data_IF_785746824386
#
_entry.id   IF_785746824386
#
_cell.length_a   1.000
_cell.length_b   1.000
_cell.length_c   1.000
_cell.angle_alpha   90.00
_cell.angle_beta   90.00
_cell.angle_gamma   90.00
#
_symmetry.space_group_name_H-M   'P 1'
#
loop_
_entity.id
_entity.type
_entity.pdbx_description
1 polymer ?
#
# COMPACT_ATOMS: atom_id res chain seq x y z
N UNK A 1 -16.64 63.79 3.49
CA UNK A 1 -16.71 62.15 4.23
C UNK A 1 -16.55 60.87 3.72
N UNK A 2 -17.27 61.12 1.56
CA UNK A 2 -17.28 59.62 1.55
C UNK A 2 -16.15 59.06 1.00
N UNK A 3 -15.13 59.65 0.60
CA UNK A 3 -13.62 58.76 -0.08
C UNK A 3 -12.68 58.37 0.96
N UNK A 4 -13.06 58.72 2.28
CA UNK A 4 -12.47 58.31 3.57
C UNK A 4 -13.03 56.80 4.11
N UNK A 5 -14.42 56.68 3.58
CA UNK A 5 -15.30 55.58 4.44
C UNK A 5 -15.10 54.25 3.10
N UNK A 6 -14.47 54.64 1.82
CA UNK A 6 -14.49 54.34 0.71
C UNK A 6 -13.27 53.31 0.62
N UNK A 7 -11.79 53.92 1.19
CA UNK A 7 -10.44 53.44 1.00
C UNK A 7 -10.68 52.90 2.56
N UNK A 8 -11.35 53.17 3.82
CA UNK A 8 -11.34 52.19 4.78
C UNK A 8 -11.70 50.43 4.65
N UNK A 9 -12.96 50.79 3.69
CA UNK A 9 -13.45 49.02 3.37
C UNK A 9 -13.02 48.60 2.22
N UNK A 10 -12.46 49.17 0.88
CA UNK A 10 -11.49 48.69 0.53
C UNK A 10 -10.21 48.08 1.11
N UNK A 11 -9.31 48.69 2.05
CA UNK A 11 -8.54 47.99 3.07
C UNK A 11 -8.64 47.03 3.83
N UNK A 12 -9.95 46.77 4.31
CA UNK A 12 -10.40 45.90 5.18
C UNK A 12 -10.71 44.21 4.57
N UNK A 13 -10.90 44.31 3.39
CA UNK A 13 -10.60 43.22 1.85
C UNK A 13 -9.89 42.96 1.72
N UNK A 14 -8.42 43.75 1.96
CA UNK A 14 -7.26 43.35 1.40
C UNK A 14 -6.69 42.32 2.62
N UNK A 15 -7.08 42.35 3.90
CA UNK A 15 -6.07 41.91 5.45
C UNK A 15 -6.91 40.68 5.66
N UNK A 16 -8.27 39.93 5.01
CA UNK A 16 -8.71 38.99 5.35
C UNK A 16 -8.55 37.81 4.43
N UNK A 17 -7.76 37.90 3.53
CA UNK A 17 -7.05 37.57 2.32
C UNK A 17 -5.85 36.16 1.95
N UNK A 18 -5.52 36.42 3.51
CA UNK A 18 -4.10 34.81 3.64
C UNK A 18 -3.96 34.58 4.90
N UNK A 19 -4.80 33.78 5.69
CA UNK A 19 -4.70 33.05 6.32
C UNK A 19 -3.71 31.85 6.15
N UNK A 20 -2.49 31.62 7.04
CA UNK A 20 -1.63 30.89 6.62
C UNK A 20 -1.96 29.50 6.57
N UNK A 21 -1.77 28.32 6.18
CA UNK A 21 -2.31 27.33 6.02
C UNK A 21 -2.57 26.36 7.64
N UNK A 22 -3.67 25.82 7.63
CA UNK A 22 -4.00 25.36 8.63
C UNK A 22 -3.37 24.10 9.09
N UNK A 23 -2.44 23.57 8.52
CA UNK A 23 -1.36 22.68 8.98
C UNK A 23 -0.15 22.54 8.18
N UNK A 24 0.60 22.94 9.00
CA UNK A 24 2.06 22.73 8.84
C UNK A 24 3.03 21.55 7.72
N UNK A 25 3.63 21.25 7.17
CA UNK A 25 3.71 20.09 6.00
C UNK A 25 4.93 19.17 7.68
N UNK A 26 5.56 19.95 8.71
CA UNK A 26 5.82 18.95 9.48
C UNK A 26 4.83 18.52 10.39
N UNK A 27 3.59 18.92 10.64
CA UNK A 27 2.69 18.95 11.87
C UNK A 27 1.41 17.75 11.03
N UNK A 28 1.38 17.07 9.73
CA UNK A 28 0.55 16.47 9.24
C UNK A 28 0.39 15.40 9.81
N UNK A 29 1.27 14.46 10.48
CA UNK A 29 1.05 13.06 10.73
C UNK A 29 0.37 13.55 12.16
N UNK A 30 0.69 14.47 12.86
CA UNK A 30 -0.31 14.81 14.20
C UNK A 30 -1.35 15.22 13.97
N UNK A 31 -1.97 16.13 12.88
CA UNK A 31 -2.44 16.44 12.60
C UNK A 31 -3.68 15.33 12.43
N UNK A 32 -3.59 14.23 11.57
CA UNK A 32 -4.18 13.43 11.01
C UNK A 32 -4.54 12.69 11.81
N UNK A 33 -3.66 12.02 13.20
CA UNK A 33 -3.84 11.21 14.22
C UNK A 33 -5.02 11.77 15.08
N UNK A 34 -4.79 12.70 15.44
CA UNK A 34 -5.16 13.93 16.28
C UNK A 34 -6.63 13.90 15.66
N UNK A 35 -7.29 14.40 14.52
CA UNK A 35 -8.27 14.54 14.02
C UNK A 35 -9.19 13.16 13.92
N UNK A 36 -8.42 11.79 13.43
CA UNK A 36 -8.98 10.24 13.74
C UNK A 36 -9.34 9.87 14.85
N UNK A 37 -8.62 10.39 15.88
CA UNK A 37 -8.75 10.21 17.12
C UNK A 37 -9.78 10.98 18.18
N UNK A 38 -9.74 12.33 17.83
CA UNK A 38 -10.56 13.04 18.43
C UNK A 38 -12.44 12.71 18.11
N UNK A 39 -12.26 12.69 16.58
CA UNK A 39 -13.39 12.77 15.71
C UNK A 39 -13.92 11.25 15.63
N UNK A 40 -13.50 10.54 15.25
CA UNK A 40 -13.51 9.10 15.26
C UNK A 40 -13.10 8.04 16.27
N UNK A 41 -12.47 8.23 17.21
CA UNK A 41 -12.10 7.39 18.02
C UNK A 41 -11.14 6.22 17.71
N UNK A 42 -10.44 6.44 16.63
CA UNK A 42 -9.08 5.32 16.24
C UNK A 42 -8.15 6.07 16.26
N UNK A 43 -7.48 4.72 17.77
CA UNK A 43 -6.38 5.40 18.30
C UNK A 43 -5.41 5.16 17.81
N UNK A 44 -4.73 4.07 16.83
CA UNK A 44 -3.47 3.40 16.48
C UNK A 44 -3.20 3.96 15.14
N UNK A 45 -4.14 5.07 14.04
CA UNK A 45 -2.94 5.20 13.17
C UNK A 45 -1.71 5.46 12.39
N UNK A 46 -0.59 5.05 11.13
CA UNK A 46 0.33 5.37 11.38
C UNK A 46 0.04 6.19 10.00
N UNK A 47 1.38 7.15 9.95
CA UNK A 47 1.00 8.25 9.17
C UNK A 47 2.88 8.52 8.69
N UNK A 48 2.88 8.31 7.12
CA UNK A 48 4.02 8.29 6.54
C UNK A 48 4.02 9.06 5.58
N UNK A 49 4.90 9.64 4.78
CA UNK A 49 4.99 11.07 3.95
C UNK A 49 6.20 10.21 3.16
N UNK A 50 6.29 9.71 1.67
CA UNK A 50 7.27 9.15 1.08
C UNK A 50 7.25 10.48 -0.53
N UNK A 51 7.98 11.38 -0.53
CA UNK A 51 7.75 12.12 -1.95
C UNK A 51 6.71 13.09 -1.46
N UNK A 52 6.04 12.71 -2.98
CA UNK A 52 4.73 13.42 -2.82
C UNK A 52 3.49 12.78 -2.68
N UNK A 53 3.59 11.62 -2.05
CA UNK A 53 2.49 10.61 -1.17
C UNK A 53 2.50 10.81 0.17
N UNK A 54 1.25 11.09 0.51
CA UNK A 54 0.53 10.79 2.19
C UNK A 54 0.03 9.69 2.24
N UNK A 55 0.66 9.06 3.13
CA UNK A 55 0.02 7.47 3.51
C UNK A 55 -0.36 7.40 5.08
N UNK A 56 -1.71 6.83 4.84
CA UNK A 56 -2.06 6.45 6.59
C UNK A 56 -2.47 5.30 6.31
N UNK A 57 -1.90 4.32 7.19
CA UNK A 57 -2.62 2.92 7.85
C UNK A 57 -3.23 3.22 9.03
N UNK A 58 -4.80 2.32 8.51
CA UNK A 58 -5.93 1.91 9.38
C UNK A 58 -6.08 0.75 9.30
N UNK A 59 -5.31 0.40 11.06
CA UNK A 59 -5.72 -0.75 11.46
C UNK A 59 -7.49 -1.31 11.88
N UNK A 60 -7.87 -2.13 11.28
CA UNK A 60 -8.94 -2.73 11.96
C UNK A 60 -9.32 -3.70 12.84
N UNK A 61 -10.02 -3.52 13.63
CA UNK A 61 -10.08 -5.36 14.26
C UNK A 61 -11.26 -6.48 13.03
N UNK A 62 -11.84 -5.91 12.52
CA UNK A 62 -12.72 -6.43 11.35
C UNK A 62 -13.00 -5.52 10.36
N UNK A 63 -12.08 -6.15 9.15
CA UNK A 63 -12.35 -5.36 7.58
C UNK A 63 -13.54 -6.08 6.92
N UNK A 64 -13.57 -7.58 7.26
CA UNK A 64 -14.43 -8.54 6.04
C UNK A 64 -15.39 -8.66 7.07
N UNK A 65 -16.94 -8.83 6.51
CA UNK A 65 -17.78 -9.83 7.31
C UNK A 65 -17.67 -11.52 7.44
N UNK A 66 -16.94 -11.75 6.70
CA UNK A 66 -16.83 -13.23 6.53
C UNK A 66 -15.68 -13.37 6.64
N UNK A 67 -14.55 -14.53 7.82
CA UNK A 67 -13.77 -15.36 7.77
C UNK A 67 -13.17 -16.46 6.60
N UNK A 68 -12.72 -16.08 5.81
CA UNK A 68 -12.09 -16.83 4.97
C UNK A 68 -11.72 -17.85 5.01
N UNK A 69 -11.12 -18.20 6.20
CA UNK A 69 -10.73 -19.66 6.77
C UNK A 69 -11.73 -20.63 7.10
N UNK A 70 -13.21 -19.92 7.53
CA UNK A 70 -14.60 -20.61 7.25
C UNK A 70 -15.06 -20.81 6.35
N UNK A 71 -15.05 -20.16 5.34
CA UNK A 71 -15.30 -19.94 3.86
C UNK A 71 -15.11 -21.44 2.86
N UNK A 72 -13.97 -21.16 3.23
CA UNK A 72 -13.13 -22.14 2.44
C UNK A 72 -12.81 -23.78 3.31
N UNK A 73 -13.05 -23.88 4.47
CA UNK A 73 -13.37 -25.14 4.79
C UNK A 73 -14.64 -25.49 5.04
N UNK A 74 -15.99 -25.01 4.70
CA UNK A 74 -17.24 -25.55 4.71
C UNK A 74 -17.82 -25.80 3.34
N UNK A 75 -16.91 -25.68 2.21
CA UNK A 75 -17.07 -25.97 1.02
C UNK A 75 -18.72 -25.16 0.47
N UNK A 76 -18.76 -24.19 0.96
CA UNK A 76 -19.95 -23.84 0.55
C UNK A 76 -19.80 -22.09 -0.02
N UNK A 77 -18.62 -22.14 -0.91
CA UNK A 77 -18.62 -21.03 -1.74
C UNK A 77 -18.80 -21.02 -3.14
N UNK A 78 -20.26 -20.86 -3.45
CA UNK A 78 -21.06 -20.72 -4.63
C UNK A 78 -20.52 -19.51 -5.04
N UNK A 79 -20.08 -17.87 -4.63
CA UNK A 79 -19.96 -16.90 -5.28
C UNK A 79 -18.44 -16.41 -4.33
N UNK A 80 -17.82 -16.27 -5.30
CA UNK A 80 -16.37 -15.74 -4.27
C UNK A 80 -16.59 -14.16 -4.07
N UNK A 81 -17.42 -13.24 -5.04
CA UNK A 81 -17.37 -12.06 -4.67
C UNK A 81 -18.04 -11.23 -3.54
N UNK A 82 -19.22 -12.46 -2.68
CA UNK A 82 -19.75 -12.04 -1.36
C UNK A 82 -18.74 -12.32 -0.67
N UNK A 83 -17.27 -13.17 -0.22
CA UNK A 83 -16.56 -13.06 0.81
C UNK A 83 -16.09 -12.07 0.86
N UNK A 84 -15.51 -10.96 0.46
CA UNK A 84 -15.05 -9.82 -0.17
C UNK A 84 -15.63 -8.83 0.60
N UNK A 85 -16.82 -8.60 0.55
CA UNK A 85 -17.15 -7.24 1.29
C UNK A 85 -17.23 -6.96 2.27
N UNK A 86 -16.57 -5.66 2.54
CA UNK A 86 -16.30 -4.55 4.05
C UNK A 86 -17.26 -4.81 4.42
N UNK A 87 -17.37 -4.40 5.79
CA UNK A 87 -18.34 -4.14 6.94
C UNK A 87 -18.88 -3.29 6.68
N UNK A 88 -19.95 -2.77 7.10
CA UNK A 88 -20.47 -1.71 7.48
C UNK A 88 -19.85 -0.68 8.26
N UNK A 89 -19.41 -0.89 9.31
CA UNK A 89 -18.28 -0.13 10.08
C UNK A 89 -17.17 -0.29 9.69
N UNK A 90 -16.28 -0.97 9.22
CA UNK A 90 -14.99 -0.52 8.55
C UNK A 90 -15.02 0.53 7.14
N UNK A 91 -16.21 0.05 6.38
CA UNK A 91 -16.42 1.43 5.54
C UNK A 91 -17.01 2.73 5.91
N UNK A 92 -17.39 2.70 7.00
CA UNK A 92 -18.28 4.30 7.77
C UNK A 92 -16.19 4.24 8.03
N UNK A 93 -15.55 4.18 8.84
CA UNK A 93 -13.98 4.27 9.17
C UNK A 93 -13.23 4.47 7.90
N UNK A 94 -12.77 3.96 6.95
CA UNK A 94 -12.73 4.26 6.01
C UNK A 94 -12.72 5.77 5.43
N UNK A 95 -13.74 5.96 5.20
CA UNK A 95 -14.63 6.92 4.60
C UNK A 95 -14.16 8.40 5.15
N UNK A 96 -14.78 7.86 6.60
CA UNK A 96 -13.67 9.18 8.03
C UNK A 96 -12.63 9.13 7.80
N UNK A 97 -11.99 8.24 7.23
CA UNK A 97 -10.04 8.79 7.65
C UNK A 97 -9.91 8.95 6.01
N UNK A 98 -10.80 8.75 4.70
CA UNK A 98 -10.72 9.22 3.87
C UNK A 98 -10.66 10.89 3.46
N UNK A 99 -11.95 11.09 4.32
CA UNK A 99 -12.09 12.28 4.48
C UNK A 99 -11.48 13.31 5.18
N UNK A 100 -11.01 12.71 6.17
CA UNK A 100 -9.60 13.38 6.96
C UNK A 100 -8.38 13.63 6.83
N UNK A 101 -7.87 12.90 5.28
CA UNK A 101 -7.21 13.03 4.64
C UNK A 101 -7.29 14.44 3.56
N UNK A 102 -8.53 14.19 3.00
CA UNK A 102 -8.86 14.90 2.06
C UNK A 102 -8.76 16.63 3.06
N UNK A 103 -9.44 16.97 4.02
CA UNK A 103 -9.32 18.50 4.98
C UNK A 103 -7.90 18.52 4.88
N UNK A 104 -6.67 17.39 5.21
CA UNK A 104 -5.58 17.80 5.94
C UNK A 104 -4.76 18.20 4.05
N UNK A 105 -4.77 17.42 3.06
CA UNK A 105 -4.12 17.48 2.04
C UNK A 105 -4.34 18.75 1.69
N UNK A 106 -6.01 19.40 1.65
CA UNK A 106 -6.38 20.42 0.66
C UNK A 106 -5.98 21.82 1.87
N UNK A 107 -5.17 21.53 3.06
CA UNK A 107 -4.80 22.86 3.69
C UNK A 107 -3.72 22.98 3.92
N UNK A 108 -2.57 22.28 3.56
CA UNK A 108 -1.30 21.99 3.80
C UNK A 108 -0.04 23.23 2.57
N UNK A 109 0.76 23.54 3.17
CA UNK A 109 1.44 24.36 2.42
C UNK A 109 2.57 23.41 2.28
N UNK A 110 2.41 22.14 2.45
CA UNK A 110 3.48 20.47 1.98
C UNK A 110 2.76 20.60 0.36
N UNK A 111 3.74 20.17 -0.30
CA UNK A 111 3.03 19.45 -2.49
C UNK A 111 3.09 17.77 -1.99
N UNK A 112 1.39 17.72 -1.72
CA UNK A 112 1.04 16.75 -1.66
C UNK A 112 0.04 16.58 -3.03
N UNK A 113 1.09 15.47 -4.31
CA UNK A 113 0.33 15.19 -5.13
C UNK A 113 -0.53 13.81 -5.25
N UNK A 114 -0.41 12.77 -4.26
CA UNK A 114 -0.99 11.15 -3.83
C UNK A 114 -1.48 11.18 -2.79
N UNK A 115 -2.16 10.51 -2.51
CA UNK A 115 -3.06 9.91 -1.25
C UNK A 115 -2.77 8.14 -1.21
N UNK A 116 -2.58 7.68 -0.08
CA UNK A 116 -2.44 6.40 0.38
C UNK A 116 -3.29 5.84 1.43
N UNK A 117 -3.75 5.11 1.17
CA UNK A 117 -5.12 4.33 2.82
C UNK A 117 -4.15 3.07 2.64
N UNK A 118 -4.20 2.43 3.64
CA UNK A 118 -3.70 1.14 3.78
C UNK A 118 -4.82 0.98 4.93
N UNK A 119 -6.12 0.09 4.47
CA UNK A 119 -7.07 -0.45 5.82
C UNK A 119 -6.86 -2.06 5.81
N UNK A 120 -6.32 -2.55 7.23
CA UNK A 120 -5.54 -3.56 7.49
C UNK A 120 -6.78 -4.52 8.14
N UNK A 121 -7.08 -5.57 8.40
CA UNK A 121 -7.59 -6.63 9.62
C UNK A 121 -6.81 -7.03 9.88
N UNK A 122 -5.76 -6.36 11.18
CA UNK A 122 -5.10 -7.18 12.14
C UNK A 122 -5.25 -8.19 13.03
N UNK A 123 -6.20 -8.64 13.09
CA UNK A 123 -6.65 -9.26 14.20
C UNK A 123 -6.99 -10.50 13.69
N UNK A 124 -7.29 -11.14 12.17
CA UNK A 124 -8.03 -12.16 11.83
C UNK A 124 -7.49 -12.66 10.54
N UNK A 125 -7.29 -11.98 9.75
CA UNK A 125 -7.17 -12.31 8.21
C UNK A 125 -5.56 -11.88 8.05
N UNK A 126 -5.35 -10.61 8.22
CA UNK A 126 -3.97 -9.79 7.86
C UNK A 126 -4.39 -9.45 6.22
N UNK A 127 -5.83 -9.25 5.65
CA UNK A 127 -6.24 -8.92 4.01
C UNK A 127 -6.17 -7.38 4.62
N UNK A 128 -5.90 -6.76 3.64
CA UNK A 128 -5.70 -5.01 3.60
C UNK A 128 -6.72 -4.83 2.20
N UNK A 129 -6.92 -3.58 2.19
CA UNK A 129 -7.49 -3.01 0.63
C UNK A 129 -6.85 -1.26 0.69
N UNK A 130 -6.12 -1.70 0.06
CA UNK A 130 -5.47 -0.04 -0.41
C UNK A 130 -6.36 0.63 -1.32
N UNK A 131 -6.33 1.77 -1.18
CA UNK A 131 -6.97 3.10 -1.62
C UNK A 131 -5.79 4.31 -2.33
N UNK A 132 -5.72 4.67 -3.44
CA UNK A 132 -4.65 5.34 -4.10
C UNK A 132 -5.64 6.14 -4.87
N UNK A 133 -5.02 7.49 -4.78
CA UNK A 133 -5.84 8.84 -5.56
C UNK A 133 -4.72 10.12 -5.52
N UNK A 134 -5.22 10.88 -6.86
CA UNK A 134 -4.72 11.86 -6.48
C UNK A 134 -5.54 12.95 -6.47
N UNK A 135 -4.21 14.04 -5.82
CA UNK A 135 -5.16 15.37 -4.63
C UNK A 135 -5.64 16.42 -5.30
N UNK A 136 -5.47 16.34 -6.59
CA UNK A 136 -6.34 17.19 -7.48
C UNK A 136 -7.45 16.87 -7.62
N UNK A 137 -7.80 15.56 -7.69
CA UNK A 137 -9.44 14.69 -8.20
C UNK A 137 -10.44 15.18 -7.06
N UNK A 138 -9.84 15.67 -5.72
CA UNK A 138 -10.31 15.61 -4.85
C UNK A 138 -11.14 17.27 -4.91
N UNK A 139 -10.41 18.14 -5.20
CA UNK A 139 -10.63 19.08 -6.06
C UNK A 139 -11.60 18.80 -7.49
N UNK A 140 -11.21 18.40 -8.26
CA UNK A 140 -12.10 18.70 -8.87
C UNK A 140 -13.57 18.34 -8.58
N UNK A 141 -13.42 16.82 -7.93
CA UNK A 141 -14.96 16.68 -7.69
C UNK A 141 -15.74 17.44 -6.74
N UNK A 142 -15.40 18.26 -5.81
CA UNK A 142 -15.68 19.36 -5.27
C UNK A 142 -16.06 20.68 -5.73
N UNK A 143 -15.18 20.59 -6.94
CA UNK A 143 -15.60 21.84 -7.60
C UNK A 143 -16.97 21.15 -8.76
N UNK A 144 -17.05 19.93 -9.48
CA UNK A 144 -18.23 19.75 -10.09
C UNK A 144 -17.16 19.50 -11.35
N UNK A 145 -15.96 19.89 -11.16
CA UNK A 145 -15.77 19.96 -12.62
C UNK A 145 -15.36 18.07 -13.19
N UNK A 146 -15.55 17.44 -12.24
CA UNK A 146 -15.87 15.82 -12.50
C UNK A 146 -16.90 15.27 -12.22
N UNK A 147 -17.65 14.65 -12.30
CA UNK A 147 -18.98 13.75 -11.60
C UNK A 147 -18.46 12.94 -10.63
N UNK A 148 -18.95 12.87 -9.37
CA UNK A 148 -18.43 11.60 -8.54
C UNK A 148 -18.49 9.98 -9.36
N UNK A 149 -19.05 9.61 -10.24
CA UNK A 149 -18.77 8.58 -10.81
C UNK A 149 -17.93 8.11 -11.48
N UNK A 150 -16.79 9.55 -12.56
CA UNK A 150 -15.70 9.05 -12.80
C UNK A 150 -14.20 9.72 -11.61
N UNK A 151 -14.89 10.08 -10.22
CA UNK A 151 -14.17 10.13 -9.49
C UNK A 151 -13.89 8.65 -8.89
N UNK A 152 -14.91 7.79 -8.63
CA UNK A 152 -14.49 6.92 -8.16
C UNK A 152 -13.96 5.70 -9.18
N UNK A 153 -13.89 6.19 -10.71
CA UNK A 153 -13.02 5.51 -11.11
C UNK A 153 -11.55 5.53 -11.34
N UNK A 154 -11.20 6.89 -11.04
CA UNK A 154 -10.04 7.20 -10.80
C UNK A 154 -9.12 7.02 -9.85
N UNK A 155 -9.84 6.60 -8.44
CA UNK A 155 -9.19 5.75 -7.57
C UNK A 155 -8.93 4.22 -7.70
N UNK A 156 -7.76 4.18 -6.98
CA UNK A 156 -7.13 2.76 -7.34
C UNK A 156 -7.46 1.93 -5.88
N UNK A 157 -8.43 1.08 -5.60
CA UNK A 157 -8.35 0.32 -4.77
C UNK A 157 -7.99 -1.02 -4.88
N UNK A 158 -6.87 -1.66 -4.07
CA UNK A 158 -6.10 -2.64 -4.43
C UNK A 158 -6.56 -3.68 -3.00
N UNK A 159 -6.88 -5.01 -3.42
CA UNK A 159 -7.01 -6.20 -1.90
C UNK A 159 -5.73 -6.82 -1.93
N UNK A 160 -5.31 -7.19 -1.48
CA UNK A 160 -3.94 -7.93 -0.93
C UNK A 160 -3.93 -8.44 0.47
N UNK A 161 -3.03 -9.42 0.94
CA UNK A 161 -2.38 -9.96 2.23
C UNK A 161 -1.34 -9.22 2.62
N UNK A 162 -1.81 -8.80 3.56
CA UNK A 162 -0.87 -8.34 4.72
C UNK A 162 0.06 -9.35 5.65
N UNK A 163 0.60 -10.06 5.26
CA UNK A 163 1.23 -11.22 6.37
C UNK A 163 2.39 -10.82 7.43
N UNK A 164 2.94 -9.58 7.41
CA UNK A 164 3.67 -9.37 8.33
C UNK A 164 2.89 -8.20 9.79
N UNK A 165 1.81 -7.87 9.58
CA UNK A 165 0.51 -7.44 10.48
C UNK A 165 0.65 -8.76 11.72
N UNK A 166 0.06 -9.85 10.82
CA UNK A 166 0.18 -11.33 11.56
C UNK A 166 1.48 -11.27 11.94
N UNK A 167 2.37 -11.94 11.81
CA UNK A 167 3.48 -11.96 11.97
C UNK A 167 4.22 -11.06 13.29
N UNK A 168 3.97 -9.48 13.08
CA UNK A 168 4.10 -8.84 14.13
C UNK A 168 3.19 -8.68 15.32
N UNK A 169 1.96 -8.99 15.24
CA UNK A 169 1.53 -9.10 16.22
C UNK A 169 2.00 -9.63 17.82
N UNK A 170 1.89 -10.93 17.06
CA UNK A 170 2.78 -11.71 18.55
C UNK A 170 3.77 -11.23 19.41
N UNK A 171 4.43 -10.48 18.68
CA UNK A 171 5.78 -9.30 19.03
C UNK A 171 5.25 -8.38 20.12
N UNK A 172 4.35 -7.54 19.31
CA UNK A 172 3.97 -6.17 20.17
C UNK A 172 2.82 -6.69 21.04
N UNK A 173 2.36 -7.46 20.86
CA UNK A 173 1.35 -8.41 22.20
C UNK A 173 2.52 -8.79 23.27
N UNK A 174 3.89 -9.40 23.22
CA UNK A 174 5.01 -9.67 23.93
C UNK A 174 5.14 -7.84 24.59
N UNK A 175 5.56 -7.46 24.15
CA UNK A 175 6.34 -6.13 24.75
C UNK A 175 4.83 -5.10 25.29
N UNK A 176 3.52 -5.81 25.34
CA UNK A 176 2.36 -5.11 25.79
C UNK A 176 2.05 -5.63 27.31
N UNK A 177 2.42 -7.28 27.11
CA UNK A 177 2.54 -8.13 28.28
C UNK A 177 3.41 -7.97 29.09
N UNK A 178 4.56 -7.52 28.82
CA UNK A 178 5.56 -7.15 29.69
C UNK A 178 5.07 -5.77 30.79
N UNK A 179 4.88 -4.89 30.09
CA UNK A 179 4.08 -4.02 30.31
C UNK A 179 3.03 -3.93 31.86
N UNK A 180 1.85 -5.03 31.46
CA UNK A 180 0.59 -5.01 32.00
C UNK A 180 0.66 -5.93 33.23
N UNK A 181 1.32 -7.36 32.54
CA UNK A 181 1.24 -8.66 33.49
C UNK A 181 2.36 -9.22 34.59
N UNK A 182 1.85 -9.88 35.56
CA UNK A 182 3.39 -10.30 35.85
C UNK A 182 4.24 -11.14 35.80
N UNK A 183 5.66 -11.20 36.32
CA UNK A 183 6.62 -12.12 36.18
C UNK A 183 5.84 -13.60 35.63
N UNK A 184 5.01 -13.80 36.63
CA UNK A 184 4.22 -15.37 36.65
C UNK A 184 4.19 -15.71 35.78
N UNK A 185 2.57 -14.65 35.26
CA UNK A 185 2.12 -14.61 33.52
C UNK A 185 2.99 -14.89 32.59
N UNK A 186 3.67 -13.61 32.72
CA UNK A 186 4.97 -13.95 31.50
C UNK A 186 5.77 -15.17 31.30
N UNK A 187 6.04 -15.70 32.83
CA UNK A 187 6.56 -17.37 32.42
C UNK A 187 6.32 -17.90 31.87
N UNK A 188 4.42 -18.13 31.87
CA UNK A 188 3.65 -19.19 31.53
C UNK A 188 3.32 -18.90 30.37
N UNK A 189 3.21 -17.78 30.00
CA UNK A 189 3.26 -17.66 28.28
C UNK A 189 4.07 -18.02 27.52
N UNK A 190 5.19 -17.22 27.49
CA UNK A 190 6.47 -17.19 26.74
C UNK A 190 7.40 -17.85 27.32
N UNK A 191 7.88 -17.96 28.98
CA UNK A 191 9.29 -18.93 29.25
C UNK A 191 8.85 -20.11 29.44
N UNK A 192 7.82 -20.70 29.24
CA UNK A 192 7.58 -21.87 30.34
C UNK A 192 8.76 -23.05 30.48
N UNK A 193 9.54 -23.11 29.62
CA UNK A 193 10.63 -23.77 29.75
C UNK A 193 12.50 -23.41 29.67
N UNK A 194 11.84 -21.92 30.26
CA UNK A 194 13.71 -21.19 30.19
C UNK A 194 13.98 -20.82 31.75
N UNK A 195 15.31 -21.21 31.91
CA UNK A 195 15.56 -20.36 33.49
C UNK A 195 15.00 -19.02 33.48
N UNK A 196 14.91 -19.08 34.98
CA UNK A 196 13.97 -17.53 35.09
C UNK A 196 15.46 -16.58 35.47
N UNK A 197 16.43 -16.97 35.52
CA UNK A 197 17.77 -16.29 35.93
C UNK A 197 17.86 -15.65 34.49
N UNK A 198 17.82 -16.04 33.45
CA UNK A 198 18.18 -16.01 32.03
C UNK A 198 17.15 -14.44 31.19
N UNK A 199 16.03 -14.50 31.64
CA UNK A 199 15.45 -13.64 30.95
C UNK A 199 14.60 -13.00 32.13
N UNK A 200 15.07 -12.76 33.33
CA UNK A 200 14.50 -12.02 33.99
C UNK A 200 15.28 -10.90 33.90
N UNK A 201 17.11 -10.98 33.75
CA UNK A 201 17.59 -9.84 33.92
C UNK A 201 17.51 -8.94 32.52
N UNK A 202 17.45 -9.95 31.65
CA UNK A 202 17.24 -9.55 30.06
C UNK A 202 16.05 -8.38 29.71
N UNK A 203 14.91 -8.40 30.89
CA UNK A 203 13.24 -7.99 30.68
C UNK A 203 13.63 -6.93 31.60
N UNK A 204 14.54 -6.79 32.53
CA UNK A 204 14.41 -6.02 33.88
C UNK A 204 13.32 -6.07 34.90
N UNK A 205 13.24 -7.61 34.60
CA UNK A 205 12.59 -8.05 36.14
C UNK A 205 13.40 -8.51 36.92
N UNK A 206 14.48 -8.10 37.50
CA UNK A 206 15.58 -8.35 38.51
C UNK A 206 15.87 -7.00 39.04
N UNK A 207 15.92 -6.12 39.94
CA UNK A 207 16.13 -5.24 40.46
C UNK A 207 17.38 -5.17 40.82
N UNK A 208 18.20 -3.55 41.41
CA UNK A 208 19.81 -3.77 41.50
C UNK A 208 20.43 -4.40 42.48
N UNK A 209 19.63 -4.95 43.49
CA UNK A 209 19.52 -5.51 44.61
C UNK A 209 19.73 -7.25 44.19
N UNK A 210 19.46 -7.65 43.15
CA UNK A 210 19.46 -9.18 43.12
C UNK A 210 17.78 -9.77 43.16
N UNK A 211 17.20 -8.89 43.42
CA UNK A 211 15.49 -9.13 44.05
C UNK A 211 14.74 -9.44 42.73
N UNK A 212 14.23 -10.30 42.34
CA UNK A 212 12.86 -10.53 41.04
C UNK A 212 11.96 -9.88 41.55
N UNK A 213 12.00 -8.47 40.49
CA UNK A 213 10.60 -7.81 40.81
C UNK A 213 8.94 -8.39 40.03
N UNK A 214 8.31 -8.42 41.09
CA UNK A 214 6.90 -8.84 39.96
C UNK A 214 6.31 -8.35 38.51
N UNK A 215 6.89 -6.75 38.69
CA UNK A 215 6.58 -6.08 37.39
C UNK A 215 7.76 -5.68 37.20
N UNK A 216 7.73 -5.64 35.39
CA UNK A 216 9.04 -5.03 34.86
C UNK A 216 9.50 -3.85 35.77
N UNK A 217 10.29 -2.87 36.25
CA UNK A 217 11.08 -2.10 36.04
C UNK A 217 11.23 -0.84 35.34
N UNK A 218 10.64 -1.49 33.81
CA UNK A 218 10.57 -0.66 32.87
C UNK A 218 9.43 -0.54 32.29
N UNK A 219 9.08 0.33 31.04
CA UNK A 219 8.12 0.27 30.17
C UNK A 219 8.63 0.06 28.47
N UNK A 220 8.43 -0.71 28.28
CA UNK A 220 8.50 -1.14 26.49
C UNK A 220 7.71 -0.37 25.83
N UNK A 221 8.20 0.17 24.84
CA UNK A 221 7.50 0.83 23.40
C UNK A 221 8.38 0.24 22.22
N UNK A 222 7.62 -0.42 21.40
CA UNK A 222 7.92 -0.71 19.94
C UNK A 222 8.37 0.17 19.45
N UNK A 223 9.34 0.57 18.75
CA UNK A 223 9.85 1.73 17.54
C UNK A 223 9.71 1.36 16.08
N UNK A 224 10.24 0.05 16.12
CA UNK A 224 10.79 -0.54 14.46
C UNK A 224 10.30 -1.94 14.62
N UNK A 225 9.52 -2.40 13.75
CA UNK A 225 9.09 -3.77 13.65
C UNK A 225 9.33 -4.09 12.15
N UNK A 226 10.00 -5.36 11.74
CA UNK A 226 10.24 -5.81 10.39
C UNK A 226 10.26 -7.31 10.39
N UNK A 227 9.97 -8.48 9.53
CA UNK A 227 9.83 -9.05 9.21
C UNK A 227 10.38 -10.18 7.96
N UNK A 228 11.14 -11.18 7.84
CA UNK A 228 11.53 -11.93 6.47
C UNK A 228 11.56 -13.01 6.49
N UNK A 229 10.25 -13.64 5.84
CA UNK A 229 9.95 -15.40 5.88
C UNK A 229 11.09 -15.67 5.47
N UNK A 230 11.46 -16.97 6.14
CA UNK A 230 12.86 -17.69 6.03
C UNK A 230 12.27 -18.79 5.06
N UNK A 231 11.45 -19.92 5.26
CA UNK A 231 11.19 -21.22 5.30
C UNK A 231 10.13 -22.25 5.65
N UNK A 232 9.16 -23.16 5.26
CA UNK A 232 8.40 -23.58 6.08
C UNK A 232 7.50 -22.71 7.08
N UNK A 233 6.90 -21.35 7.02
CA UNK A 233 5.96 -21.04 7.87
C UNK A 233 6.53 -21.04 9.06
N UNK A 234 8.13 -20.66 8.75
CA UNK A 234 9.17 -19.73 10.33
C UNK A 234 9.38 -18.39 9.15
N UNK A 235 9.30 -17.29 10.35
CA UNK A 235 9.32 -15.70 10.17
C UNK A 235 10.51 -15.50 11.30
N UNK A 236 11.07 -14.76 10.90
CA UNK A 236 12.26 -13.85 11.40
C UNK A 236 11.52 -12.59 11.56
N UNK A 237 11.39 -12.04 12.95
CA UNK A 237 10.83 -10.66 13.23
C UNK A 237 12.21 -9.61 13.96
N UNK A 238 12.45 -8.92 13.23
CA UNK A 238 13.38 -8.07 14.00
C UNK A 238 12.42 -6.85 14.56
N UNK A 239 13.03 -6.45 15.78
CA UNK A 239 11.62 -5.49 16.59
C UNK A 239 13.07 -4.71 17.49
N UNK A 240 13.19 -2.91 17.24
CA UNK A 240 14.07 -2.20 17.54
C UNK A 240 12.59 -1.33 19.28
N UNK A 241 13.18 -1.60 20.22
CA UNK A 241 11.84 -1.30 21.67
C UNK A 241 12.93 0.01 21.93
N UNK A 242 12.25 0.97 22.82
CA UNK A 242 12.44 1.76 23.50
C UNK A 242 12.18 1.36 25.34
N UNK A 243 12.76 1.19 26.16
CA UNK A 243 13.06 0.19 27.55
C UNK A 243 13.23 1.71 28.30
N UNK A 244 12.05 2.24 28.68
CA UNK A 244 11.90 3.52 29.72
C UNK A 244 11.68 3.30 31.36
N UNK A 245 12.37 3.99 32.08
CA UNK A 245 12.13 3.80 33.93
C UNK A 245 10.50 4.30 33.91
N UNK A 246 10.20 3.04 34.84
CA UNK A 246 8.61 4.04 35.14
C UNK A 246 8.96 4.52 36.03
N UNK A 247 9.42 4.31 37.14
CA UNK A 247 9.94 5.30 38.17
C UNK A 247 10.17 7.12 37.78
N UNK A 248 10.77 6.58 36.34
CA UNK A 248 11.19 7.78 35.10
C UNK A 248 12.41 8.43 36.08
N UNK A 249 13.17 7.47 36.22
CA UNK A 249 14.52 7.80 36.91
C UNK A 249 15.72 7.19 35.73
N UNK A 250 16.23 7.78 35.10
CA UNK A 250 17.40 7.45 34.14
C UNK A 250 17.00 7.22 32.55
N UNK A 251 18.32 7.21 32.23
CA UNK A 251 17.73 7.43 30.70
C UNK A 251 16.70 6.02 30.02
N UNK A 252 16.25 6.69 28.91
CA UNK A 252 15.42 5.58 27.49
C UNK A 252 16.70 4.61 27.50
N UNK A 253 16.47 3.10 26.85
CA UNK A 253 17.28 1.99 26.66
C UNK A 253 16.61 1.61 24.90
N UNK A 254 17.20 1.62 23.99
CA UNK A 254 17.43 1.09 22.37
C UNK A 254 17.46 0.52 22.73
N UNK A 255 16.94 -0.92 22.72
CA UNK A 255 17.11 -2.21 22.50
C UNK A 255 16.43 -2.94 21.31
N UNK A 256 17.52 -4.45 20.30
CA UNK A 256 17.08 -4.66 19.06
C UNK A 256 16.99 -6.00 19.47
N UNK A 257 16.15 -6.66 18.56
CA UNK A 257 15.55 -8.59 18.79
C UNK A 257 15.24 -8.79 17.95
N UNK A 258 15.96 -10.10 17.99
CA UNK A 258 15.33 -11.30 16.97
C UNK A 258 14.05 -12.44 17.80
N UNK A 259 13.00 -12.49 16.58
CA UNK A 259 11.85 -13.46 17.20
C UNK A 259 11.66 -14.29 16.34
N UNK A 260 11.68 -15.60 15.99
CA UNK A 260 11.36 -16.91 15.10
C UNK A 260 9.99 -17.00 15.96
N UNK A 261 9.14 -16.85 14.90
CA UNK A 261 7.78 -16.94 15.01
C UNK A 261 7.22 -18.25 13.99
N UNK A 262 6.52 -19.46 14.63
CA UNK A 262 6.16 -20.48 13.28
C UNK A 262 4.48 -20.21 13.36
N UNK A 263 3.89 -19.83 12.14
CA UNK A 263 2.54 -20.05 12.34
C UNK A 263 2.34 -21.77 11.69
N UNK A 264 1.55 -22.02 13.04
CA UNK A 264 1.09 -23.51 12.97
C UNK A 264 0.29 -23.26 13.16
N UNK A 265 -1.48 -24.54 12.78
CA UNK A 265 -2.61 -24.37 12.54
C UNK A 265 -3.14 -22.67 12.53
N UNK A 266 -2.69 -21.67 12.01
CA UNK A 266 -3.34 -20.79 11.62
C UNK A 266 -3.47 -19.66 12.97
N UNK A 267 -2.68 -19.93 13.97
CA UNK A 267 -1.93 -19.11 14.79
C UNK A 267 -0.58 -18.79 14.73
N UNK A 268 -0.10 -17.73 15.28
CA UNK A 268 1.36 -17.22 14.81
C UNK A 268 2.06 -17.24 16.78
N UNK A 269 3.24 -18.08 16.88
CA UNK A 269 3.64 -18.12 18.02
C UNK A 269 5.11 -18.43 18.23
N UNK A 270 5.46 -17.42 19.41
CA UNK A 270 7.32 -16.81 19.41
C UNK A 270 7.61 -18.59 19.83
N UNK A 271 8.63 -18.54 19.27
CA UNK A 271 9.64 -19.94 19.53
C UNK A 271 10.53 -19.52 19.93
N UNK A 272 11.15 -18.62 19.51
CA UNK A 272 12.50 -17.71 20.40
C UNK A 272 12.74 -16.66 20.39
N UNK A 273 13.35 -16.13 21.25
CA UNK A 273 13.86 -14.32 21.11
C UNK A 273 15.56 -14.81 22.10
N UNK A 274 16.12 -13.42 20.68
CA UNK A 274 17.30 -13.62 20.49
C UNK A 274 17.56 -12.04 20.76
N UNK A 275 18.18 -11.39 22.12
CA UNK A 275 19.11 -10.48 22.17
C UNK A 275 19.84 -9.95 20.73
N UNK A 276 19.78 -8.85 20.10
CA UNK A 276 20.83 -8.68 19.41
C UNK A 276 22.44 -8.46 19.44
N UNK A 277 22.21 -7.93 20.64
CA UNK A 277 23.70 -8.07 21.66
C UNK A 277 24.69 -9.52 21.69
N UNK A 278 24.06 -10.61 22.14
CA UNK A 278 24.07 -11.91 22.12
C UNK A 278 24.75 -12.15 20.69
N UNK A 279 23.72 -12.30 19.46
CA UNK A 279 24.02 -12.48 18.09
C UNK A 279 25.89 -12.64 17.73
N UNK A 280 26.25 -11.80 18.29
CA UNK A 280 27.88 -11.68 17.55
C UNK A 280 28.56 -13.40 18.74
N UNK A 281 28.02 -13.56 19.41
CA UNK A 281 28.94 -14.26 20.32
C UNK A 281 28.00 -15.94 20.44
N UNK A 282 26.73 -16.05 19.60
CA UNK A 282 26.49 -17.34 19.72
C UNK A 282 26.89 -17.73 18.23
N UNK A 283 27.33 -16.66 17.16
CA UNK A 283 27.22 -17.42 15.80
C UNK A 283 28.83 -18.24 15.61
N UNK A 284 29.26 -18.25 16.59
CA UNK A 284 30.59 -19.12 17.45
C UNK A 284 30.28 -20.15 17.27
N UNK A 285 29.30 -20.68 17.95
CA UNK A 285 28.82 -21.94 18.74
C UNK A 285 27.65 -23.01 17.78
N UNK A 286 26.95 -21.82 16.80
CA UNK A 286 26.15 -22.61 16.14
C UNK A 286 26.50 -22.01 14.32
N UNK A 287 26.06 -23.47 13.83
CA UNK A 287 25.99 -22.91 11.97
C UNK A 287 24.95 -22.03 12.02
N UNK A 288 24.48 -20.62 12.64
CA UNK A 288 23.60 -19.72 12.59
C UNK A 288 24.15 -18.70 11.32
N UNK A 289 23.42 -19.57 10.23
CA UNK A 289 23.55 -18.30 8.82
C UNK A 289 23.28 -16.83 8.70
N UNK A 290 23.28 -16.36 9.82
CA UNK A 290 23.03 -14.71 9.91
C UNK A 290 23.83 -13.87 11.11
N UNK A 291 24.65 -12.86 10.69
CA UNK A 291 25.36 -12.17 11.83
C UNK A 291 24.82 -11.19 12.12
N UNK A 292 24.92 -10.09 13.20
CA UNK A 292 24.08 -9.27 13.71
C UNK A 292 24.61 -8.00 12.13
N UNK A 293 25.79 -7.58 11.37
CA UNK A 293 25.94 -6.85 10.31
C UNK A 293 25.46 -7.49 9.12
N UNK A 294 24.88 -8.68 9.02
CA UNK A 294 23.85 -9.23 7.58
C UNK A 294 23.21 -8.41 7.90
N UNK A 295 22.12 -8.75 9.21
CA UNK A 295 20.41 -7.87 9.53
C UNK A 295 20.58 -6.70 9.40
N UNK A 296 21.58 -5.82 10.08
CA UNK A 296 21.46 -4.63 10.01
C UNK A 296 21.17 -4.19 7.91
N UNK A 297 22.16 -4.35 7.45
CA UNK A 297 22.34 -4.60 6.18
C UNK A 297 21.43 -5.18 5.53
N UNK A 298 20.96 -5.85 5.75
CA UNK A 298 19.67 -6.31 5.28
C UNK A 298 17.83 -5.87 5.60
N UNK A 299 17.59 -5.32 6.48
CA UNK A 299 16.93 -4.32 7.18
C UNK A 299 15.82 -3.72 6.20
N UNK A 300 16.35 -2.68 5.52
CA UNK A 300 15.87 -2.06 4.76
C UNK A 300 15.16 -2.41 3.49
N UNK A 301 15.11 -4.26 3.40
CA UNK A 301 14.75 -5.16 2.59
C UNK A 301 13.78 -6.23 2.96
N UNK A 302 13.69 -6.09 4.86
CA UNK A 302 13.16 -6.38 5.14
C UNK A 302 11.11 -6.14 5.37
N UNK A 303 10.09 -6.69 4.88
CA UNK A 303 8.36 -6.27 5.04
C UNK A 303 8.32 -5.66 6.30
N UNK A 304 7.78 -4.80 6.47
CA UNK A 304 6.55 -3.79 7.24
C UNK A 304 5.42 -3.98 7.17
N UNK A 305 4.58 -3.39 8.04
CA UNK A 305 3.41 -3.62 7.98
C UNK A 305 2.25 -2.75 6.76
N UNK A 306 3.26 -1.23 7.28
CA UNK A 306 2.91 -0.40 6.41
C UNK A 306 3.98 0.42 5.59
N UNK A 307 3.54 0.31 4.02
CA UNK A 307 4.55 0.94 3.24
C UNK A 307 3.85 1.84 2.37
N UNK A 308 4.62 2.95 2.05
CA UNK A 308 3.84 4.36 1.43
C UNK A 308 4.66 4.03 -0.31
N UNK A 309 3.91 3.99 -0.93
CA UNK A 309 4.68 3.95 -2.17
C UNK A 309 4.91 5.15 -2.63
N UNK A 310 6.43 5.79 -3.49
CA UNK A 310 6.63 7.08 -4.05
C UNK A 310 5.48 6.92 -5.21
N UNK A 311 4.78 7.89 -5.10
CA UNK A 311 3.70 7.71 -6.22
C UNK A 311 4.27 8.43 -7.31
N UNK A 312 4.81 8.09 -8.52
CA UNK A 312 4.26 9.10 -9.85
C UNK A 312 3.06 9.49 -10.53
N UNK A 313 2.85 10.31 -11.22
CA UNK A 313 1.46 10.64 -12.18
C UNK A 313 1.68 9.53 -13.27
N UNK A 314 2.70 9.39 -14.10
CA UNK A 314 2.84 8.47 -15.22
C UNK A 314 2.77 6.59 -14.68
N UNK A 315 2.76 6.54 -13.41
CA UNK A 315 2.83 5.35 -12.74
C UNK A 315 1.43 4.98 -12.37
N UNK A 316 0.91 6.16 -11.68
CA UNK A 316 -0.81 6.25 -11.19
C UNK A 316 -1.91 5.82 -12.79
N UNK A 317 -1.08 6.66 -13.11
CA UNK A 317 -2.23 6.80 -14.81
C UNK A 317 -2.01 5.30 -15.12
N UNK A 318 -0.78 4.20 -15.32
CA UNK A 318 -1.12 3.46 -15.82
C UNK A 318 -1.72 1.86 -14.85
N UNK A 319 -1.30 2.26 -13.22
CA UNK A 319 -2.48 1.67 -12.68
C UNK A 319 -4.01 1.83 -13.03
N UNK A 320 -4.10 2.78 -13.39
CA UNK A 320 -5.52 3.85 -13.41
C UNK A 320 -6.42 3.08 -14.72
N UNK A 321 -5.63 3.36 -15.63
CA UNK A 321 -5.97 2.53 -16.96
C UNK A 321 -6.03 1.13 -17.05
N UNK A 322 -4.97 0.21 -16.41
CA UNK A 322 -4.76 -1.05 -16.16
C UNK A 322 -6.39 -1.59 -15.89
N UNK A 323 -6.57 -0.87 -14.53
CA UNK A 323 -8.06 -1.67 -14.11
C UNK A 323 -9.22 -0.84 -14.94
N UNK A 324 -9.39 0.70 -15.25
CA UNK A 324 -9.85 0.89 -16.61
C UNK A 324 -10.70 -0.27 -17.42
N UNK A 325 -9.49 -0.60 -18.24
CA UNK A 325 -9.54 -1.85 -18.94
C UNK A 325 -10.03 -3.22 -18.83
N UNK A 326 -9.54 -3.95 -17.49
CA UNK A 326 -9.84 -4.97 -17.30
C UNK A 326 -11.54 -4.91 -16.55
N UNK A 327 -12.11 -3.46 -16.19
CA UNK A 327 -13.58 -3.30 -16.42
C UNK A 327 -14.13 -3.12 -17.74
N UNK A 328 -13.84 -2.41 -18.85
CA UNK A 328 -14.27 -2.24 -20.06
C UNK A 328 -14.33 -3.48 -20.81
N UNK A 329 -12.78 -4.18 -20.13
CA UNK A 329 -12.87 -5.90 -21.21
C UNK A 329 -14.04 -6.69 -20.46
N UNK A 330 -14.29 -6.73 -19.44
CA UNK A 330 -15.38 -7.83 -18.55
C UNK A 330 -16.68 -7.07 -19.13
N UNK A 331 -16.80 -5.60 -19.42
CA UNK A 331 -18.11 -5.54 -19.54
C UNK A 331 -18.65 -5.58 -21.76
N UNK A 332 -17.17 -5.95 -22.15
CA UNK A 332 -17.74 -5.38 -23.32
C UNK A 332 -18.23 -7.08 -23.81
N UNK A 333 -19.52 -7.03 -24.78
CA UNK A 333 -19.93 -8.38 -24.95
C UNK A 333 -19.01 -8.85 -26.25
N UNK A 334 -18.47 -8.02 -27.13
CA UNK A 334 -17.28 -8.66 -28.58
C UNK A 334 -16.20 -9.33 -27.70
N UNK A 335 -15.74 -8.56 -26.68
CA UNK A 335 -14.76 -9.01 -26.08
C UNK A 335 -14.49 -10.18 -25.41
N UNK A 336 -15.52 -10.49 -24.80
CA UNK A 336 -16.20 -11.61 -24.00
C UNK A 336 -16.27 -12.62 -24.99
N UNK A 337 -17.00 -12.59 -25.91
CA UNK A 337 -17.95 -13.83 -26.63
C UNK A 337 -16.45 -14.08 -27.35
N UNK A 338 -15.29 -13.03 -28.21
CA UNK A 338 -14.27 -13.54 -28.63
C UNK A 338 -13.06 -14.40 -28.18
N UNK A 339 -12.49 -13.94 -26.44
CA UNK A 339 -11.19 -14.52 -25.79
C UNK A 339 -11.86 -15.40 -24.93
N UNK A 340 -10.92 -15.92 -25.04
CA UNK A 340 -11.30 -17.39 -23.50
C UNK A 340 -10.66 -16.89 -22.53
N UNK A 341 -9.84 -15.18 -22.24
CA UNK A 341 -9.08 -14.90 -21.49
C UNK A 341 -8.46 -13.82 -21.66
N UNK A 342 -8.89 -12.46 -21.20
CA UNK A 342 -8.45 -11.52 -21.46
C UNK A 342 -7.76 -10.62 -20.87
N UNK A 343 -6.34 -10.52 -20.13
CA UNK A 343 -5.74 -9.83 -19.45
C UNK A 343 -4.74 -8.38 -19.55
N UNK A 344 -4.90 -7.47 -19.28
CA UNK A 344 -4.51 -6.06 -20.14
C UNK A 344 -3.62 -5.54 -18.99
N UNK A 345 -2.79 -4.92 -19.32
CA UNK A 345 -1.82 -4.32 -18.16
C UNK A 345 -1.50 -3.23 -18.83
N UNK A 346 -0.75 -1.87 -17.94
CA UNK A 346 -0.78 -0.44 -18.66
C UNK A 346 0.87 -0.53 -17.60
N UNK A 347 1.98 0.02 -17.98
CA UNK A 347 3.35 -0.03 -17.87
C UNK A 347 3.62 1.54 -18.27
N UNK A 348 3.72 2.55 -17.17
CA UNK A 348 4.79 3.75 -17.75
C UNK A 348 6.24 3.28 -17.50
N UNK A 349 7.23 3.44 -18.69
CA UNK A 349 8.45 3.53 -18.33
C UNK A 349 9.06 5.16 -18.33
N UNK A 350 9.68 5.38 -17.55
CA UNK A 350 10.66 6.58 -17.05
C UNK A 350 12.12 6.87 -18.50
N UNK A 351 12.15 7.99 -18.69
CA UNK A 351 13.25 7.98 -19.28
C UNK A 351 13.51 9.45 -20.38
N UNK A 352 14.51 8.92 -20.90
CA UNK A 352 14.51 9.49 -22.87
C UNK A 352 14.45 8.41 -23.65
N UNK A 353 13.44 7.93 -24.47
CA UNK A 353 12.14 8.54 -24.54
C UNK A 353 11.35 8.14 -23.33
N UNK A 354 10.55 9.04 -22.48
CA UNK A 354 9.54 8.40 -21.92
C UNK A 354 8.12 7.68 -22.14
N UNK A 355 7.86 6.64 -22.22
CA UNK A 355 6.22 5.92 -22.86
C UNK A 355 5.79 5.29 -22.33
N UNK A 356 4.81 4.69 -22.54
CA UNK A 356 3.57 3.53 -21.87
C UNK A 356 3.98 2.16 -22.68
N UNK A 357 3.49 1.58 -22.15
CA UNK A 357 3.27 0.12 -22.63
C UNK A 357 2.22 -0.71 -22.26
N UNK A 358 1.28 -0.94 -23.42
CA UNK A 358 0.09 -2.08 -22.93
C UNK A 358 0.50 -3.22 -23.52
N UNK A 359 0.58 -3.86 -22.20
CA UNK A 359 0.67 -5.34 -22.19
C UNK A 359 -0.83 -6.13 -22.45
N UNK A 360 -0.90 -7.21 -23.38
CA UNK A 360 -1.97 -7.45 -23.37
C UNK A 360 -1.68 -9.36 -23.79
N UNK A 361 -2.80 -10.12 -22.82
CA UNK A 361 -2.22 -11.69 -23.06
C UNK A 361 -4.29 -11.65 -23.43
N UNK A 362 -4.49 -12.14 -24.77
CA UNK A 362 -5.58 -12.47 -24.97
C UNK A 362 -5.71 -13.72 -26.11
N UNK A 363 -5.80 -14.72 -25.42
CA UNK A 363 -6.39 -16.23 -26.01
C UNK A 363 -7.40 -15.81 -27.08
N UNK A 364 -7.35 -16.24 -27.91
CA UNK A 364 -9.18 -17.09 -28.68
C UNK A 364 -9.57 -17.71 -28.75
N UNK A 365 -10.71 -17.81 -28.44
CA UNK A 365 -11.66 -19.16 -28.47
C UNK A 365 -11.44 -19.94 -29.58
N UNK A 366 -12.12 -19.33 -30.77
CA UNK A 366 -11.84 -20.27 -31.76
C UNK A 366 -9.69 -20.54 -32.08
N UNK A 367 -9.65 -21.60 -31.72
CA UNK A 367 -8.50 -22.53 -31.86
C UNK A 367 -7.70 -22.57 -33.24
N UNK A 368 -8.35 -22.24 -34.09
CA UNK A 368 -7.97 -22.04 -35.56
C UNK A 368 -7.66 -20.50 -35.97
N UNK A 369 -7.86 -19.42 -35.21
CA UNK A 369 -7.48 -17.93 -35.21
C UNK A 369 -6.27 -18.31 -34.67
N UNK A 370 -5.48 -17.24 -35.22
CA UNK A 370 -4.48 -16.86 -34.15
C UNK A 370 -4.44 -15.40 -33.92
N UNK A 371 -3.83 -14.91 -32.68
CA UNK A 371 -4.21 -13.64 -32.76
C UNK A 371 -2.75 -12.29 -33.68
N UNK A 372 -2.15 -13.12 -33.70
CA UNK A 372 -1.38 -12.75 -35.22
C UNK A 372 -0.25 -13.60 -36.01
N UNK A 373 -0.42 -13.31 -37.07
CA UNK A 373 0.64 -13.91 -38.26
C UNK A 373 1.19 -13.13 -39.22
N UNK A 374 1.94 -13.64 -39.65
CA UNK A 374 3.15 -12.63 -40.49
C UNK A 374 2.10 -12.45 -41.87
N UNK A 375 1.40 -13.48 -42.54
CA UNK A 375 0.29 -13.21 -43.44
C UNK A 375 -0.26 -12.08 -43.33
N UNK A 376 -1.14 -12.40 -42.60
CA UNK A 376 -2.94 -11.43 -41.62
C UNK A 376 -2.43 -10.34 -41.55
N UNK A 377 -0.96 -10.74 -40.54
CA UNK A 377 -0.98 -9.16 -39.13
C UNK A 377 -1.93 -9.33 -38.46
N UNK A 378 -1.95 -8.76 -37.46
CA UNK A 378 -2.68 -8.61 -35.69
C UNK A 378 -4.35 -9.11 -36.70
N UNK A 379 -5.11 -10.01 -35.85
CA UNK A 379 -6.35 -10.33 -35.74
C UNK A 379 -7.22 -9.17 -35.64
N UNK A 380 -7.98 -9.07 -36.19
CA UNK A 380 -9.51 -7.61 -36.15
C UNK A 380 -10.12 -7.79 -34.79
N UNK A 381 -9.99 -8.64 -34.17
CA UNK A 381 -10.94 -8.28 -32.75
C UNK A 381 -9.51 -8.28 -31.54
N UNK A 382 -8.36 -8.86 -32.13
CA UNK A 382 -6.61 -7.99 -30.89
C UNK A 382 -7.39 -6.11 -31.76
N UNK A 383 -6.85 -5.98 -32.39
CA UNK A 383 -7.19 -4.60 -33.74
C UNK A 383 -8.29 -4.22 -32.47
N UNK A 384 -9.60 -4.38 -32.08
CA UNK A 384 -10.35 -4.09 -31.80
C UNK A 384 -10.36 -3.64 -29.93
N UNK A 385 -9.85 -4.74 -29.63
CA UNK A 385 -9.60 -4.32 -27.86
C UNK A 385 -8.74 -3.54 -28.01
N UNK A 386 -7.50 -3.00 -28.64
CA UNK A 386 -6.59 -2.56 -29.09
C UNK A 386 -7.26 -0.70 -28.89
N UNK A 387 -8.66 -0.55 -29.28
CA UNK A 387 -9.10 0.34 -29.84
C UNK A 387 -9.57 0.69 -28.72
N UNK A 388 -10.42 -0.03 -28.14
CA UNK A 388 -10.98 0.54 -26.97
C UNK A 388 -10.20 0.91 -25.12
N UNK A 389 -8.66 0.15 -25.82
CA UNK A 389 -7.45 0.58 -24.57
C UNK A 389 -7.30 1.85 -25.08
N UNK A 390 -7.08 2.32 -26.09
CA UNK A 390 -6.33 3.45 -26.92
C UNK A 390 -7.46 4.68 -26.45
N UNK A 391 -8.57 4.49 -26.91
CA UNK A 391 -9.62 5.45 -26.77
C UNK A 391 -9.46 5.74 -25.19
N UNK A 392 -9.33 4.61 -24.36
CA UNK A 392 -9.55 5.16 -22.71
C UNK A 392 -7.96 5.96 -22.56
N UNK A 393 -6.77 5.23 -22.68
CA UNK A 393 -5.48 6.10 -22.92
C UNK A 393 -5.52 7.56 -23.47
N UNK A 394 -5.67 7.79 -23.77
CA UNK A 394 -5.61 8.86 -24.53
C UNK A 394 -6.57 9.95 -23.69
N UNK A 395 -7.69 9.92 -23.63
CA UNK A 395 -9.12 10.75 -22.74
C UNK A 395 -8.72 10.60 -20.85
N UNK A 396 -7.72 9.05 -20.86
CA UNK A 396 -7.46 9.70 -19.52
C UNK A 396 -6.03 10.41 -19.10
N UNK A 397 -5.01 10.08 -20.26
CA UNK A 397 -3.87 11.16 -20.17
C UNK A 397 -4.32 12.67 -20.25
N UNK A 398 -4.96 12.82 -21.39
CA UNK A 398 -5.61 14.12 -21.91
C UNK A 398 -6.14 14.92 -20.50
N UNK A 399 -7.12 13.94 -19.64
CA UNK A 399 -7.75 14.42 -19.03
C UNK A 399 -7.09 14.87 -17.82
N UNK A 400 -5.92 14.14 -17.11
CA UNK A 400 -4.74 14.91 -16.80
C UNK A 400 -3.82 15.66 -16.95
N UNK A 401 -3.77 15.90 -18.48
CA UNK A 401 -2.83 17.21 -19.12
C UNK A 401 -1.30 16.58 -18.55
N UNK A 402 -1.31 14.98 -18.95
CA UNK A 402 0.07 14.54 -18.42
C UNK A 402 0.47 14.48 -20.02
N UNK A 403 1.93 15.36 -20.08
CA UNK A 403 2.51 15.37 -21.08
C UNK A 403 3.73 14.37 -21.66
N UNK A 404 4.73 13.99 -20.47
CA UNK A 404 6.02 13.14 -20.47
C UNK A 404 5.98 11.62 -20.72
N UNK A 405 5.29 11.81 -22.40
CA UNK A 405 5.32 10.84 -23.07
C UNK A 405 5.41 10.83 -23.94
N UNK A 406 6.37 9.85 -25.11
CA UNK A 406 6.51 10.20 -26.55
C UNK A 406 5.60 9.09 -27.61
N UNK A 407 5.37 7.95 -26.84
CA UNK A 407 4.55 7.06 -27.50
C UNK A 407 3.90 5.94 -26.48
N UNK A 408 2.98 5.14 -27.44
CA UNK A 408 2.15 4.03 -26.51
C UNK A 408 2.71 3.01 -27.51
N UNK A 409 3.62 1.33 -26.64
CA UNK A 409 3.45 1.03 -27.41
C UNK A 409 2.40 -0.53 -27.06
N UNK A 410 2.34 -1.36 -28.32
CA UNK A 410 1.22 -2.48 -27.59
C UNK A 410 2.33 -3.92 -27.91
N UNK A 411 2.18 -4.47 -26.50
CA UNK A 411 2.91 -5.77 -26.73
C UNK A 411 2.02 -6.95 -26.42
N UNK A 412 2.04 -7.66 -27.04
CA UNK A 412 0.80 -9.16 -26.99
C UNK A 412 1.85 -10.72 -26.52
N UNK A 413 1.43 -11.12 -26.02
CA UNK A 413 2.40 -12.09 -24.89
C UNK A 413 2.23 -13.37 -26.11
N UNK A 414 1.27 -13.65 -26.75
CA UNK A 414 1.17 -14.45 -27.95
C UNK A 414 1.71 -14.31 -29.46
N UNK A 415 2.48 -12.79 -29.43
CA UNK A 415 3.21 -12.70 -30.45
C UNK A 415 4.45 -11.76 -29.58
N UNK A 416 5.51 -12.19 -29.00
CA UNK A 416 6.30 -11.67 -28.25
C UNK A 416 7.45 -11.43 -28.66
N UNK A 417 7.67 -11.44 -30.25
CA UNK A 417 9.14 -10.85 -30.83
C UNK A 417 8.51 -9.89 -32.13
N UNK A 418 7.31 -8.84 -31.45
CA UNK A 418 6.52 -7.75 -31.77
C UNK A 418 6.38 -7.18 -30.98
N UNK A 419 6.41 -5.87 -31.20
CA UNK A 419 5.61 -4.98 -30.80
C UNK A 419 5.42 -3.80 -31.52
N UNK A 420 4.23 -2.83 -31.85
CA UNK A 420 3.67 -2.00 -32.08
C UNK A 420 3.71 -0.88 -31.77
N UNK A 421 4.07 0.46 -32.29
CA UNK A 421 3.83 1.84 -31.57
C UNK A 421 2.99 2.69 -32.39
N UNK A 422 2.64 3.86 -31.67
CA UNK A 422 1.87 4.63 -31.91
C UNK A 422 2.42 6.10 -30.82
N UNK A 423 2.84 6.80 -31.92
CA UNK A 423 3.52 8.42 -31.30
C UNK A 423 2.55 9.39 -31.10
N UNK A 424 2.87 10.35 -29.96
CA UNK A 424 1.48 11.09 -29.51
C UNK A 424 1.31 11.68 -30.35
N UNK A 425 1.35 12.35 -31.16
CA UNK A 425 1.09 13.14 -32.31
C UNK A 425 -0.37 12.24 -33.18
N UNK A 426 0.45 11.20 -33.80
CA UNK A 426 -0.72 10.30 -34.03
C UNK A 426 -2.18 9.74 -33.62
N UNK A 427 -1.77 9.82 -32.42
CA UNK A 427 -2.74 9.55 -30.80
C UNK A 427 -3.55 10.47 -30.99
N UNK A 428 -2.80 11.85 -31.34
CA UNK A 428 -4.18 13.05 -31.29
C UNK A 428 -4.80 13.33 -32.65
N UNK A 429 -4.10 12.48 -33.42
CA UNK A 429 -4.75 12.64 -34.90
C UNK A 429 -6.01 11.03 -34.61
N UNK A 430 -5.70 9.86 -34.24
CA UNK A 430 -6.49 9.06 -33.73
C UNK A 430 -7.92 9.59 -33.09
N UNK A 431 -7.72 10.46 -31.97
CA UNK A 431 -8.66 11.36 -30.89
C UNK A 431 -9.80 11.99 -31.44
N UNK A 432 -9.01 12.56 -32.78
CA UNK A 432 -9.71 13.37 -33.28
C UNK A 432 -10.34 13.09 -34.40
N UNK A 433 -10.81 11.34 -34.88
CA UNK A 433 -11.21 10.53 -35.56
C UNK A 433 -10.58 10.94 -37.07
N UNK A 434 -9.50 11.35 -36.69
CA UNK A 434 -9.10 11.62 -38.53
C UNK A 434 -8.11 10.39 -39.26
N UNK A 435 -7.76 9.62 -38.41
CA UNK A 435 -7.17 8.46 -38.47
C UNK A 435 -7.66 7.56 -38.09
N UNK A 436 -7.60 5.78 -38.59
CA UNK A 436 -7.87 4.62 -37.41
C UNK A 436 -6.30 4.21 -37.11
N UNK A 437 -7.16 3.62 -36.27
CA UNK A 437 -5.55 3.11 -35.18
C UNK A 437 -4.52 1.96 -36.55
N UNK A 438 -5.25 1.40 -36.50
CA UNK A 438 -4.43 0.16 -37.88
C UNK A 438 -3.24 1.60 -38.63
N UNK A 439 -4.12 2.76 -39.00
CA UNK A 439 -2.63 3.49 -39.66
C UNK A 439 -2.14 4.18 -39.16
N UNK A 440 -2.00 4.14 -37.80
CA UNK A 440 -0.82 4.97 -37.16
C UNK A 440 -0.15 3.78 -36.76
N UNK A 441 -0.35 2.62 -36.27
CA UNK A 441 0.65 1.90 -35.25
C UNK A 441 1.90 1.01 -36.79
N UNK A 442 2.54 1.69 -35.89
CA UNK A 442 4.37 1.25 -36.61
C UNK A 442 4.79 -0.21 -35.80
N UNK A 443 4.85 -1.47 -36.80
CA UNK A 443 5.60 -2.17 -36.13
C UNK A 443 7.39 -2.63 -36.02
N UNK A 444 7.17 -2.88 -35.32
CA UNK A 444 9.05 -2.40 -34.60
C UNK A 444 9.12 -4.32 -34.38
N UNK A 445 9.87 -5.04 -34.88
CA UNK A 445 10.94 -6.46 -34.58
C UNK A 445 11.48 -6.04 -33.02
N UNK A 446 11.10 -6.74 -31.94
CA UNK A 446 11.86 -6.83 -31.02
C UNK A 446 13.34 -7.64 -31.21
N UNK A 447 14.44 -6.80 -30.98
CA UNK A 447 15.61 -7.43 -31.34
C UNK A 447 15.92 -8.31 -29.83
N UNK A 448 16.37 -9.90 -29.66
CA UNK A 448 16.54 -10.12 -28.61
C UNK A 448 17.61 -9.89 -27.69
N UNK A 449 17.20 -9.49 -26.92
CA UNK A 449 18.78 -8.91 -25.88
C UNK A 449 18.98 -9.59 -24.94
#
# INVERSE_FOLDING_TARGET
>A
MSFVFLALWMTGILISGCTPPSYSGDDLKRAVIEITRKEYGIENCDVKVVGTTFGVFLPLSQLFSMDFKEAILSGQVTDMEQLFQPTEEAIDKIEDVLFSMSRVILSTDRKIDFYFLQATDIEKTGMEINFIGHSDDIKRVRFWDIPRSEYRKRIIHEMQLNRPVLWHRPVKQFFNDLNEKTRSELKLLYFKNLDDAKWEEEFFLTSKMGASDEKGARIWEVIDVRSLPVEDREVVVYAKVNARPRDGQGAPQVLDYLFQISARGGEEKIDRITPMSVLDQTSADLDAPMTRDMIYSSLERWDEEFSVPDMTLGEFLAMQLSRRMQMAFSQDERVYNTFSEIKAVFQHVEGDPGHFIFHMTAPLKDIRQKAYTLDQGVNEDVIYAWNLATREFVNVLRGYGFKDWEFLSFSLTQAPSYTWTANQQDLELYRRMKKPLQDILTLTPQVAS
#
